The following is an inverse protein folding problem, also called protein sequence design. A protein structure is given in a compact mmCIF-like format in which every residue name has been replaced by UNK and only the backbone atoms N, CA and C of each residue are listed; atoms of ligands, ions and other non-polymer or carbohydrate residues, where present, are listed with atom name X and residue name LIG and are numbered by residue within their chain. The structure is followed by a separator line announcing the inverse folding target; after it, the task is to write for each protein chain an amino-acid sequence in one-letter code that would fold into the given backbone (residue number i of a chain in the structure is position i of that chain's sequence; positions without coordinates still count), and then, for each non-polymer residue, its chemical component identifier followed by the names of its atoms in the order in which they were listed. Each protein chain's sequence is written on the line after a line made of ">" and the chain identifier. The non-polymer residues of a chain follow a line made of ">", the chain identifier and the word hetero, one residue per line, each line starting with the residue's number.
data_IF_093133857801
#
_entry.id   IF_093133857801
#
_cell.length_a   1.000
_cell.length_b   1.000
_cell.length_c   1.000
_cell.angle_alpha   90.00
_cell.angle_beta   90.00
_cell.angle_gamma   90.00
#
_symmetry.space_group_name_H-M   'P 1'
#
loop_
_entity.id
_entity.type
_entity.pdbx_description
1 polymer ?
#
# COMPACT_ATOMS: atom_id res chain seq x y z
N UNK A 1 -33.66 3.19 2.23
CA UNK A 1 -32.90 4.03 2.78
C UNK A 1 -31.53 3.32 2.77
N UNK A 2 -30.45 3.95 2.03
CA UNK A 2 -29.21 3.97 1.45
C UNK A 2 -29.04 3.34 2.94
N UNK A 3 -27.56 2.01 3.01
CA UNK A 3 -26.93 1.97 3.98
C UNK A 3 -25.55 2.55 3.87
N UNK A 4 -25.35 3.52 4.94
CA UNK A 4 -23.79 4.10 4.77
C UNK A 4 -22.69 2.86 4.95
N UNK A 5 -21.52 3.15 3.99
CA UNK A 5 -20.47 2.50 4.58
C UNK A 5 -19.91 2.30 5.62
N UNK A 6 -19.40 0.95 6.07
CA UNK A 6 -18.97 0.85 7.21
C UNK A 6 -17.87 0.89 7.12
N UNK A 7 -16.89 1.79 8.87
CA UNK A 7 -15.54 1.99 8.76
C UNK A 7 -14.69 0.93 9.29
N UNK A 8 -13.80 0.87 8.85
CA UNK A 8 -12.52 -0.41 9.11
C UNK A 8 -12.58 -0.46 10.61
N UNK A 9 -11.87 -1.58 10.61
CA UNK A 9 -11.69 -1.78 12.22
C UNK A 9 -10.54 -1.61 12.75
N UNK A 10 -10.16 -1.67 14.32
CA UNK A 10 -8.55 -1.09 14.52
C UNK A 10 -8.41 -2.34 14.67
N UNK A 11 -8.01 -3.52 14.24
CA UNK A 11 -7.31 -4.73 13.82
C UNK A 11 -7.41 -4.57 12.23
N UNK A 12 -7.63 -4.13 11.36
CA UNK A 12 -7.53 -3.98 10.22
C UNK A 12 -7.07 -2.74 9.91
N UNK A 13 -6.89 -1.60 10.23
CA UNK A 13 -5.76 -0.59 10.33
C UNK A 13 -4.26 -1.22 11.06
N UNK A 14 -4.15 -1.79 12.16
CA UNK A 14 -2.94 -2.64 12.81
C UNK A 14 -2.10 -3.01 11.25
N UNK A 15 -3.24 -4.23 10.75
CA UNK A 15 -2.85 -4.63 9.50
C UNK A 15 -1.71 -4.34 8.89
N UNK A 16 -2.58 -3.11 8.21
CA UNK A 16 -1.94 -2.14 7.78
C UNK A 16 -0.63 -1.80 7.59
N UNK A 17 -0.48 -1.60 9.26
CA UNK A 17 0.84 -0.40 9.58
C UNK A 17 1.50 -2.01 10.17
N UNK A 18 1.62 -3.17 9.26
CA UNK A 18 2.36 -3.95 9.79
C UNK A 18 2.76 -4.36 7.92
N UNK A 19 1.31 -4.60 7.00
CA UNK A 19 1.76 -4.50 5.61
C UNK A 19 2.96 -3.49 4.83
N UNK A 20 1.79 -2.00 5.44
CA UNK A 20 2.83 -1.19 4.95
C UNK A 20 5.10 -1.65 5.49
N UNK A 21 4.94 -1.60 7.08
CA UNK A 21 6.29 -2.54 7.78
C UNK A 21 7.38 -3.26 6.40
N UNK A 22 6.31 -4.20 5.86
CA UNK A 22 7.09 -5.05 4.91
C UNK A 22 7.38 -4.40 3.98
N UNK A 23 6.41 -4.07 2.74
CA UNK A 23 6.70 -3.45 1.74
C UNK A 23 7.80 -2.37 2.09
N UNK A 24 8.49 -1.71 3.21
CA UNK A 24 9.52 -0.94 3.46
C UNK A 24 10.89 -1.54 3.02
N UNK A 25 10.86 -2.98 3.70
CA UNK A 25 11.84 -3.37 4.07
C UNK A 25 12.56 -4.24 2.92
N UNK A 26 12.16 -4.72 2.06
CA UNK A 26 11.86 -5.13 1.06
C UNK A 26 12.56 -4.32 -0.27
N UNK A 27 11.91 -2.90 -0.05
CA UNK A 27 12.20 -2.03 -0.97
C UNK A 27 13.57 -1.10 -0.80
N UNK A 28 14.21 -1.01 0.57
CA UNK A 28 15.53 -0.20 1.10
C UNK A 28 16.37 -1.74 0.50
N UNK A 29 15.67 -3.42 0.98
CA UNK A 29 17.08 -4.43 0.35
C UNK A 29 17.06 -4.05 -0.93
N UNK A 30 16.27 -3.60 -1.78
CA UNK A 30 16.28 -3.69 -3.30
C UNK A 30 16.51 -2.42 -4.08
N UNK A 31 16.67 -1.53 -3.03
CA UNK A 31 17.70 -0.25 -3.62
C UNK A 31 16.58 0.44 -4.82
N UNK A 32 15.56 0.39 -4.34
CA UNK A 32 14.50 1.13 -5.16
C UNK A 32 14.45 2.62 -3.83
N UNK A 33 14.10 3.58 -4.75
CA UNK A 33 13.88 5.28 -4.29
C UNK A 33 12.97 5.98 -4.72
N UNK A 34 12.17 6.64 -3.70
CA UNK A 34 10.77 7.22 -3.99
C UNK A 34 11.17 9.16 -3.78
N UNK A 35 11.63 9.33 -4.76
CA UNK A 35 11.70 11.21 -5.04
C UNK A 35 10.67 11.95 -4.31
N UNK A 36 10.57 12.63 -3.24
CA UNK A 36 8.83 12.98 -2.61
C UNK A 36 8.91 14.21 -3.47
N UNK A 37 10.35 15.28 -3.74
CA UNK A 37 10.06 16.31 -4.41
C UNK A 37 9.99 15.89 -6.04
N UNK A 38 9.37 15.60 -6.90
CA UNK A 38 9.91 15.27 -8.78
C UNK A 38 10.58 15.87 -9.17
N UNK A 39 11.99 16.15 -8.34
CA UNK A 39 12.85 16.81 -9.00
C UNK A 39 14.29 16.95 -8.49
N UNK A 40 14.26 16.06 -6.98
CA UNK A 40 15.39 16.09 -6.12
C UNK A 40 15.71 14.51 -5.88
N UNK A 41 17.03 14.09 -6.79
CA UNK A 41 17.10 12.69 -6.40
C UNK A 41 17.92 12.04 -5.09
N UNK A 42 17.36 12.34 -4.09
CA UNK A 42 16.83 11.95 -3.04
C UNK A 42 16.80 10.63 -3.10
N UNK A 43 17.91 9.20 -2.72
CA UNK A 43 17.43 8.18 -2.63
C UNK A 43 17.31 7.57 -1.30
N UNK A 44 16.22 7.96 -1.09
CA UNK A 44 15.21 7.27 0.55
C UNK A 44 15.46 5.37 0.07
N UNK A 45 15.99 5.08 1.06
CA UNK A 45 15.58 4.19 0.93
C UNK A 45 13.96 3.53 1.28
N UNK A 46 13.65 2.59 0.36
CA UNK A 46 11.67 2.21 1.04
C UNK A 46 11.81 2.07 1.96
N UNK A 47 10.52 2.59 2.59
CA UNK A 47 10.15 1.94 3.82
C UNK A 47 8.54 1.93 3.73
N UNK A 48 8.32 1.26 5.29
CA UNK A 48 6.64 1.59 5.16
C UNK A 48 5.90 2.39 4.88
N UNK A 49 6.60 3.34 6.00
CA UNK A 49 5.62 4.95 6.12
C UNK A 49 5.81 4.93 4.07
N UNK A 50 7.21 4.78 3.18
CA UNK A 50 6.96 5.26 2.44
C UNK A 50 5.94 4.61 1.30
N UNK A 51 5.80 3.66 1.26
CA UNK A 51 4.78 2.55 0.26
C UNK A 51 3.75 2.88 1.02
N UNK A 52 3.29 3.69 2.31
CA UNK A 52 1.96 3.56 2.58
C UNK A 52 1.99 4.75 2.01
N UNK A 53 2.85 6.01 2.10
CA UNK A 53 2.73 7.25 1.54
C UNK A 53 2.10 6.98 0.16
N UNK A 54 2.83 6.69 -0.53
CA UNK A 54 2.82 6.30 -2.12
C UNK A 54 1.19 5.38 -2.21
N UNK A 55 0.56 4.96 -1.54
CA UNK A 55 -0.64 4.06 -1.48
C UNK A 55 -1.20 4.84 -1.22
N UNK A 56 -1.18 6.31 0.06
CA UNK A 56 -2.51 6.89 -0.07
C UNK A 56 -2.30 7.91 -0.85
N UNK A 57 -1.01 7.95 -1.93
CA UNK A 57 -1.48 9.39 -2.68
C UNK A 57 -2.23 8.59 -3.87
N UNK A 58 -2.24 7.38 -4.06
CA UNK A 58 -2.92 6.92 -5.04
C UNK A 58 -4.20 6.62 -4.86
N UNK A 59 -4.44 6.44 -3.59
CA UNK A 59 -5.67 6.67 -2.69
C UNK A 59 -6.58 7.76 -2.70
N UNK A 60 -5.95 8.63 -2.14
CA UNK A 60 -6.93 9.54 -2.08
C UNK A 60 -6.78 10.38 -3.57
N UNK A 61 -5.97 10.32 -5.06
CA UNK A 61 -6.34 10.57 -6.22
C UNK A 61 -7.76 9.83 -6.99
N UNK A 62 -7.66 8.39 -6.61
CA UNK A 62 -8.79 7.30 -6.79
C UNK A 62 -10.30 7.67 -6.25
N UNK A 63 -10.08 7.90 -5.13
CA UNK A 63 -11.00 7.77 -3.96
C UNK A 63 -11.52 8.91 -3.28
N UNK A 64 -10.73 9.49 -3.01
CA UNK A 64 -10.41 11.09 -1.86
C UNK A 64 -11.02 10.34 -0.78
N UNK A 65 -10.18 9.38 -0.37
CA UNK A 65 -10.14 8.99 1.07
C UNK A 65 -8.53 8.88 1.45
N UNK A 66 -8.72 9.52 2.38
CA UNK A 66 -6.95 9.59 3.41
C UNK A 66 -6.77 8.50 4.22
N UNK A 67 -7.80 7.91 5.34
CA UNK A 67 -7.63 6.42 6.05
C UNK A 67 -8.03 5.76 4.54
N UNK A 68 -7.04 4.58 4.71
CA UNK A 68 -7.60 3.23 3.78
C UNK A 68 -8.82 2.73 4.77
N UNK A 69 -9.43 3.15 5.93
CA UNK A 69 -10.23 3.01 6.76
C UNK A 69 -11.32 3.03 6.40
N UNK A 70 -11.53 3.69 5.56
CA UNK A 70 -12.69 4.04 4.76
C UNK A 70 -12.96 3.50 3.34
N UNK A 71 -12.16 2.30 2.99
CA UNK A 71 -12.38 1.79 1.91
C UNK A 71 -12.88 0.61 1.94
N UNK A 72 -13.68 0.57 0.81
CA UNK A 72 -14.56 -0.52 0.78
C UNK A 72 -13.75 -1.68 0.02
N UNK A 73 -14.02 -3.17 -0.17
CA UNK A 73 -13.32 -3.98 -1.10
C UNK A 73 -13.09 -3.73 -2.51
N UNK A 74 -14.17 -2.87 -2.75
CA UNK A 74 -13.60 -2.37 -4.30
C UNK A 74 -13.04 -1.46 -4.83
N UNK A 75 -12.80 -0.40 -3.30
CA UNK A 75 -11.99 0.64 -3.37
C UNK A 75 -11.00 -0.10 -3.65
N UNK A 76 -10.50 -1.02 -2.64
CA UNK A 76 -9.31 -1.44 -2.31
C UNK A 76 -8.73 -2.46 -3.72
N UNK A 77 -9.64 -3.14 -4.45
CA UNK A 77 -9.54 -3.39 -5.99
C UNK A 77 -8.80 -2.87 -6.57
N UNK A 78 -9.61 -1.52 -6.44
CA UNK A 78 -9.29 -0.11 -8.03
C UNK A 78 -7.70 0.33 -7.44
N UNK A 79 -7.57 0.86 -6.37
CA UNK A 79 -6.44 1.03 -5.54
C UNK A 79 -4.67 0.01 -5.79
N UNK A 80 -5.28 -1.19 -5.39
CA UNK A 80 -4.51 -2.25 -5.69
C UNK A 80 -4.09 -2.14 -7.00
N UNK A 81 -5.08 -2.30 -8.28
CA UNK A 81 -4.80 -2.70 -9.62
C UNK A 81 -3.66 -1.48 -10.25
N UNK A 82 -3.75 0.05 -9.47
CA UNK A 82 -3.08 0.76 -10.28
C UNK A 82 -1.92 0.63 -9.55
N UNK A 83 -2.11 0.44 -8.30
CA UNK A 83 -0.48 0.30 -7.37
C UNK A 83 0.21 -0.68 -8.09
N UNK A 84 0.03 -1.96 -8.12
CA UNK A 84 0.34 -2.77 -9.17
C UNK A 84 0.93 -2.76 -10.29
N UNK A 85 0.24 -2.47 -11.20
CA UNK A 85 0.13 -1.59 -12.65
C UNK A 85 1.53 -0.77 -12.33
N UNK A 86 1.93 0.32 -11.66
CA UNK A 86 2.66 0.89 -11.54
C UNK A 86 4.20 0.32 -11.09
N UNK A 87 3.97 -0.41 -10.37
CA UNK A 87 4.95 -1.30 -9.67
C UNK A 87 5.64 -2.10 -11.04
N UNK A 88 4.56 -2.71 -11.64
CA UNK A 88 4.81 -3.66 -12.88
C UNK A 88 5.55 -2.42 -14.08
N UNK A 89 5.32 -1.71 -13.91
CA UNK A 89 6.01 -0.31 -15.31
C UNK A 89 6.96 0.11 -14.99
N UNK A 90 7.13 0.37 -13.60
CA UNK A 90 7.98 1.42 -12.76
C UNK A 90 9.62 0.32 -12.59
N UNK A 91 9.50 -0.92 -12.12
CA UNK A 91 9.84 -1.85 -11.17
C UNK A 91 10.32 -3.06 -12.00
N UNK A 92 9.62 -3.86 -12.42
CA UNK A 92 9.14 -4.63 -13.43
C UNK A 92 8.95 -6.15 -12.62
N UNK A 93 8.30 -5.58 -11.55
CA UNK A 93 7.86 -6.69 -10.40
C UNK A 93 6.30 -6.87 -10.55
N UNK A 94 6.27 -7.90 -10.20
CA UNK A 94 4.56 -8.41 -9.45
C UNK A 94 4.70 -9.08 -8.17
N UNK A 95 3.77 -7.87 -7.26
CA UNK A 95 3.38 -8.54 -5.88
C UNK A 95 1.86 -8.63 -6.19
N UNK A 96 1.45 -10.20 -5.83
CA UNK A 96 0.81 -10.66 -5.88
C UNK A 96 0.25 -10.56 -4.27
N UNK A 97 -1.54 -10.06 -4.46
CA UNK A 97 -2.04 -9.58 -2.94
C UNK A 97 -1.91 -10.93 -2.28
N UNK A 98 -1.20 -10.79 -0.77
CA UNK A 98 -1.42 -11.59 0.11
C UNK A 98 -2.36 -13.15 0.16
N UNK A 99 -2.27 -14.19 0.53
CA UNK A 99 -3.48 -14.97 0.58
C UNK A 99 -3.47 -15.26 2.17
N UNK A 100 -4.46 -15.53 2.72
CA UNK A 100 -5.22 -15.90 4.39
C UNK A 100 -3.79 -17.16 4.62
N UNK A 101 -3.45 -17.98 3.55
CA UNK A 101 -2.48 -18.93 4.36
C UNK A 101 -1.04 -18.31 4.12
N UNK A 102 -0.98 -17.26 3.45
CA UNK A 102 0.72 -16.91 4.05
C UNK A 102 0.56 -16.37 4.92
N UNK A 103 -0.31 -15.91 5.30
CA UNK A 103 -0.04 -14.60 6.22
C UNK A 103 -0.42 -15.61 7.63
N UNK A 104 -0.33 -16.60 7.40
CA UNK A 104 -0.45 -18.18 9.05
C UNK A 104 0.92 -18.15 9.30
N UNK A 105 1.70 -18.45 8.09
CA UNK A 105 3.03 -19.29 8.30
C UNK A 105 3.95 -17.79 8.60
N UNK A 106 3.75 -16.70 9.03
CA UNK A 106 5.17 -15.91 9.15
C UNK A 106 4.88 -15.27 10.31
N UNK A 107 3.77 -16.04 10.80
CA UNK A 107 3.71 -15.99 12.63
C UNK A 107 4.02 -16.80 13.52
N UNK A 108 4.70 -17.30 13.00
CA UNK A 108 5.23 -18.70 13.91
C UNK A 108 7.12 -19.02 14.06
#
# INVERSE_FOLDING_TARGET
>A
MEKTPSKRTNQQNKALHVLFALVADEFEKAGVEMSIFAKLPIRVPWSEVIVKELWRAIQIAQVNKVSTSKLTRKEIELVYDTFNRMIAEEFHLHIAFPSIQQLLQDNE
#
